data_IF_004042642059
#
_entry.id   IF_004042642059
#
_cell.length_a   1.000
_cell.length_b   1.000
_cell.length_c   1.000
_cell.angle_alpha   90.00
_cell.angle_beta   90.00
_cell.angle_gamma   90.00
#
_symmetry.space_group_name_H-M   'P 1'
#
loop_
_entity.id
_entity.type
_entity.pdbx_description
1 polymer ?
#
# COMPACT_ATOMS: atom_id res chain seq x y z
N UNK A 1 -3.22 8.80 7.35
CA UNK A 1 -2.01 8.74 6.43
C UNK A 1 -2.23 7.03 6.44
N UNK A 2 -1.37 6.45 5.02
CA UNK A 2 -0.91 5.89 5.24
C UNK A 2 0.37 5.58 4.35
N UNK A 3 1.75 4.72 4.71
CA UNK A 3 2.81 4.39 4.25
C UNK A 3 3.50 2.95 4.71
N UNK A 4 3.55 2.53 3.36
CA UNK A 4 4.68 1.79 3.06
C UNK A 4 6.05 1.69 3.41
N UNK A 5 6.43 1.39 4.35
CA UNK A 5 8.15 1.26 4.89
C UNK A 5 8.86 0.04 4.86
N UNK A 6 10.13 0.31 4.57
CA UNK A 6 11.30 -0.80 4.42
C UNK A 6 11.91 -0.70 5.61
N UNK A 7 12.44 -1.26 6.61
CA UNK A 7 13.26 -1.39 7.36
C UNK A 7 14.89 -1.39 6.64
N UNK A 8 15.88 -0.59 7.97
CA UNK A 8 17.20 -0.65 7.14
C UNK A 8 17.91 -2.04 6.84
N UNK A 9 17.61 -2.90 7.96
CA UNK A 9 18.13 -4.50 7.18
C UNK A 9 17.57 -4.91 5.68
N UNK A 10 16.00 -4.06 5.34
CA UNK A 10 15.49 -4.44 4.03
C UNK A 10 14.97 -5.69 3.97
N UNK A 11 14.60 -5.96 5.39
CA UNK A 11 14.10 -7.45 5.60
C UNK A 11 12.81 -7.80 6.13
N UNK A 12 12.09 -6.52 6.29
CA UNK A 12 10.53 -6.18 7.06
C UNK A 12 10.37 -4.87 6.20
N UNK A 13 8.81 -5.56 5.32
CA UNK A 13 7.77 -3.82 5.46
C UNK A 13 7.06 -4.12 6.38
N UNK A 14 6.95 -2.80 6.89
CA UNK A 14 5.95 -2.09 7.75
C UNK A 14 4.94 -1.23 7.37
N UNK A 15 4.21 -1.39 7.64
CA UNK A 15 2.78 -1.03 6.80
C UNK A 15 2.18 -0.10 8.00
N UNK A 16 2.25 1.63 8.00
CA UNK A 16 1.69 2.52 8.98
C UNK A 16 0.72 2.82 8.43
N UNK A 17 -0.53 3.34 9.53
CA UNK A 17 -1.67 3.90 8.96
C UNK A 17 -2.31 4.57 10.19
N UNK A 18 -3.06 5.38 10.03
CA UNK A 18 -4.01 5.52 11.32
C UNK A 18 -5.52 5.25 10.52
N UNK A 19 -6.70 5.76 11.67
CA UNK A 19 -7.82 4.72 11.28
C UNK A 19 -8.46 5.54 9.50
N UNK A 20 -8.12 6.34 9.21
CA UNK A 20 -9.03 7.09 7.82
C UNK A 20 -7.62 5.98 7.11
N UNK A 21 -6.15 5.91 6.93
CA UNK A 21 -5.00 4.84 5.85
C UNK A 21 -5.98 3.66 6.22
N UNK A 22 -5.89 2.88 7.08
CA UNK A 22 -5.74 1.34 7.57
C UNK A 22 -7.56 0.97 6.50
N UNK A 23 -8.25 2.28 7.07
CA UNK A 23 -9.59 1.82 6.06
C UNK A 23 -9.90 1.81 4.53
N UNK A 24 -8.46 3.04 4.31
CA UNK A 24 -8.71 3.12 3.16
C UNK A 24 -7.74 1.39 2.13
N UNK A 25 -6.69 1.09 2.86
CA UNK A 25 -6.54 0.00 2.28
C UNK A 25 -7.08 -1.42 2.44
N UNK A 26 -8.09 -1.37 3.41
CA UNK A 26 -8.90 -2.26 3.78
C UNK A 26 -10.21 -2.19 2.30
N UNK A 27 -10.62 -1.06 1.69
CA UNK A 27 -11.63 -0.51 1.00
C UNK A 27 -10.79 -1.26 -0.56
N UNK A 28 -9.34 -0.54 -0.55
CA UNK A 28 -8.96 -1.28 -1.74
C UNK A 28 -8.48 -2.53 -1.95
N UNK A 29 -8.35 -3.59 -0.68
CA UNK A 29 -8.49 -4.78 -0.97
C UNK A 29 -9.87 -5.53 -1.35
N UNK A 30 -11.19 -4.44 -0.67
CA UNK A 30 -12.57 -5.42 -0.98
C UNK A 30 -12.94 -5.13 -2.44
N UNK A 31 -12.27 -3.73 -3.10
CA UNK A 31 -12.47 -3.97 -4.13
C UNK A 31 -11.90 -4.80 -4.93
N UNK A 32 -10.50 -5.18 -4.92
CA UNK A 32 -9.70 -6.35 -5.59
C UNK A 32 -11.19 -7.68 -5.55
N UNK A 33 -11.25 -7.80 -4.32
CA UNK A 33 -12.21 -9.33 -3.95
C UNK A 33 -13.44 -9.38 -4.89
N UNK A 34 -14.14 -7.98 -4.80
CA UNK A 34 -15.19 -8.21 -5.55
C UNK A 34 -15.08 -8.27 -7.30
N UNK A 35 -13.73 -7.87 -7.30
CA UNK A 35 -13.22 -7.54 -9.38
C UNK A 35 -13.75 -8.90 -9.93
N UNK A 36 -14.94 -8.47 -11.10
CA UNK A 36 -14.95 -9.64 -12.35
C UNK A 36 -13.96 -10.22 -12.62
N UNK A 37 -12.69 -10.07 -12.65
CA UNK A 37 -11.26 -10.61 -13.18
C UNK A 37 -11.28 -11.36 -12.25
N UNK A 38 -10.44 -12.66 -13.07
CA UNK A 38 -9.79 -13.57 -11.99
C UNK A 38 -8.56 -13.59 -11.79
N UNK A 39 -7.47 -11.99 -12.08
CA UNK A 39 -6.70 -12.10 -11.87
C UNK A 39 -6.64 -9.90 -12.22
N UNK A 40 -6.35 -9.17 -11.14
CA UNK A 40 -6.07 -7.91 -10.61
C UNK A 40 -5.49 -6.96 -10.08
N UNK A 41 -4.86 -6.32 -10.58
CA UNK A 41 -4.16 -5.54 -9.48
C UNK A 41 -4.63 -4.00 -9.02
N UNK A 42 -4.10 -3.23 -8.03
CA UNK A 42 -4.24 -1.92 -7.60
C UNK A 42 -2.81 -1.50 -7.59
N UNK A 43 -2.20 -0.25 -7.74
CA UNK A 43 -1.58 0.66 -7.61
C UNK A 43 -1.88 1.49 -6.22
N UNK A 44 -0.77 1.60 -5.27
CA UNK A 44 -0.59 2.33 -4.27
C UNK A 44 1.03 3.26 -4.20
N UNK A 45 0.30 4.35 -4.40
CA UNK A 45 1.74 5.58 -4.77
C UNK A 45 1.39 6.75 -4.52
N UNK A 46 2.72 7.11 -3.34
CA UNK A 46 2.77 8.52 -2.57
C UNK A 46 2.99 9.66 -3.89
N UNK A 47 2.34 10.71 -3.91
CA UNK A 47 2.50 11.83 -4.38
C UNK A 47 3.41 12.22 -5.41
N UNK A 48 4.66 12.20 -4.73
CA UNK A 48 5.75 12.20 -5.52
C UNK A 48 5.53 11.18 -6.62
N UNK A 49 4.95 10.14 -6.78
CA UNK A 49 4.91 9.26 -7.77
C UNK A 49 3.88 9.61 -8.82
N UNK A 50 2.91 10.28 -8.86
CA UNK A 50 1.75 10.48 -9.03
C UNK A 50 0.76 10.30 -8.84
N UNK A 51 0.59 9.57 -7.32
CA UNK A 51 -0.42 8.82 -6.56
C UNK A 51 -1.23 9.84 -5.35
N UNK A 52 -1.84 9.40 -4.51
CA UNK A 52 -2.52 10.08 -3.47
C UNK A 52 -3.09 8.86 -2.19
N UNK A 53 -2.87 7.04 -2.63
CA UNK A 53 -3.20 6.48 -1.30
C UNK A 53 -1.84 6.55 -0.70
N UNK A 54 -0.84 6.82 -0.64
CA UNK A 54 -0.08 6.62 0.16
C UNK A 54 0.63 8.18 0.47
N UNK A 55 0.69 8.13 1.58
CA UNK A 55 1.77 9.60 2.38
C UNK A 55 3.27 9.04 2.15
N UNK A 56 3.53 10.54 2.25
CA UNK A 56 5.14 10.59 2.25
C UNK A 56 5.84 11.09 3.66
N UNK A 57 5.24 11.44 4.59
CA UNK A 57 5.68 11.16 6.16
C UNK A 57 6.17 9.89 7.14
N UNK A 58 7.16 9.58 6.09
CA UNK A 58 8.26 8.17 7.25
C UNK A 58 7.77 8.37 8.65
N UNK A 59 7.18 7.41 9.28
CA UNK A 59 7.08 7.38 10.47
C UNK A 59 7.84 6.76 11.85
N UNK A 60 9.12 5.88 10.69
CA UNK A 60 10.22 5.41 11.69
C UNK A 60 11.33 6.13 10.73
N UNK A 61 12.03 6.65 11.52
CA UNK A 61 13.51 7.61 10.80
C UNK A 61 14.00 6.68 9.97
N UNK A 62 14.49 5.34 10.88
CA UNK A 62 15.62 4.38 10.02
C UNK A 62 14.51 3.88 8.92
N UNK A 63 13.36 4.42 8.63
CA UNK A 63 13.27 3.13 7.35
C UNK A 63 12.74 4.04 6.46
N UNK A 64 12.83 3.24 5.10
CA UNK A 64 12.81 3.95 3.82
C UNK A 64 11.50 3.70 3.39
N UNK A 65 10.82 4.96 3.01
CA UNK A 65 9.60 5.17 2.47
C UNK A 65 9.75 4.05 0.80
N UNK A 66 8.95 3.07 0.57
CA UNK A 66 8.28 2.55 -0.37
C UNK A 66 7.19 3.88 -1.02
N UNK A 67 7.06 4.28 -2.33
CA UNK A 67 6.48 5.06 -3.09
C UNK A 67 5.64 4.34 -3.99
N UNK A 68 5.62 3.44 -3.96
CA UNK A 68 5.02 2.90 -5.57
C UNK A 68 4.76 1.05 -4.80
N UNK A 69 3.81 0.26 -4.46
CA UNK A 69 3.05 -0.68 -3.87
C UNK A 69 2.17 -1.08 -5.25
N UNK A 70 2.60 -2.61 -5.56
CA UNK A 70 1.34 -2.99 -6.82
C UNK A 70 0.75 -4.59 -5.59
N UNK A 71 -0.59 -4.21 -5.53
CA UNK A 71 -1.48 -5.46 -4.87
C UNK A 71 -2.20 -5.97 -5.97
N UNK A 72 -1.74 -7.32 -5.67
CA UNK A 72 -2.01 -8.36 -6.75
C UNK A 72 -3.08 -9.13 -6.44
N UNK A 73 -4.39 -9.44 -7.20
CA UNK A 73 -5.15 -10.51 -6.60
C UNK A 73 -5.28 -11.37 -7.85
N UNK A 74 -5.18 -12.75 -7.53
CA UNK A 74 -4.94 -13.96 -7.92
C UNK A 74 -6.31 -14.95 -7.81
N UNK A 75 -7.60 -14.60 -7.90
CA UNK A 75 -8.83 -14.90 -7.81
C UNK A 75 -9.24 -16.50 -8.31
N UNK A 76 -9.01 -16.36 -9.61
CA UNK A 76 -8.77 -18.01 -9.99
C UNK A 76 -7.87 -19.21 -9.33
N UNK A 77 -6.90 -18.33 -8.49
CA UNK A 77 -5.94 -19.52 -8.55
C UNK A 77 -6.30 -20.82 -7.06
#
# INVERSE_FOLDING_TARGET
>A
MLTIELNEDGDVVEIHGDTHGLASLRDIIERLLESPEQIDHAHLMTPAWGGNELSEDVQRESNSLVHHVKLHFWGGA
#
